data_IF_012923616421
#
_entry.id   IF_012923616421
#
_cell.length_a   1.000
_cell.length_b   1.000
_cell.length_c   1.000
_cell.angle_alpha   90.00
_cell.angle_beta   90.00
_cell.angle_gamma   90.00
#
_symmetry.space_group_name_H-M   'P 1'
#
loop_
_entity.id
_entity.type
_entity.pdbx_description
1 polymer ?
#
# COMPACT_ATOMS: atom_id res chain seq x y z
N UNK A 1 29.05 -2.23 -21.90
CA UNK A 1 27.79 -2.05 -20.88
C UNK A 1 26.88 -0.56 -21.13
N UNK A 2 25.28 -0.52 -21.25
CA UNK A 2 24.72 0.65 -21.23
C UNK A 2 23.48 0.68 -20.04
N UNK A 3 22.87 1.55 -19.64
CA UNK A 3 22.64 2.23 -18.66
C UNK A 3 20.55 1.79 -19.40
N UNK A 4 20.03 1.51 -18.48
CA UNK A 4 18.42 1.08 -19.04
C UNK A 4 17.85 1.65 -17.90
N UNK A 5 16.88 1.70 -18.40
CA UNK A 5 15.73 2.44 -16.99
C UNK A 5 14.32 1.01 -17.26
N UNK A 6 14.04 0.50 -15.93
CA UNK A 6 13.38 -0.49 -15.78
C UNK A 6 11.99 -0.82 -15.07
N UNK A 7 10.99 -0.38 -15.14
CA UNK A 7 9.78 -0.09 -14.59
C UNK A 7 8.80 -1.33 -15.38
N UNK A 8 8.42 -2.16 -13.70
CA UNK A 8 7.50 -3.39 -13.76
C UNK A 8 6.10 -3.36 -12.95
N UNK A 9 5.25 -3.43 -13.00
CA UNK A 9 4.24 -3.75 -12.17
C UNK A 9 3.74 -5.03 -11.86
N UNK A 10 3.74 -5.67 -10.89
CA UNK A 10 3.77 -7.07 -10.34
C UNK A 10 1.99 -6.88 -9.74
N UNK A 11 1.35 -8.36 -9.71
CA UNK A 11 -0.14 -8.27 -9.14
C UNK A 11 -0.49 -7.90 -7.82
N UNK A 12 -1.37 -7.19 -7.17
CA UNK A 12 -1.57 -6.45 -5.94
C UNK A 12 -1.73 -8.02 -5.03
N UNK A 13 -2.22 -9.02 -5.30
CA UNK A 13 -1.91 -10.16 -4.68
C UNK A 13 -0.27 -10.64 -4.18
N UNK A 14 0.00 -10.33 -5.15
CA UNK A 14 1.76 -11.40 -4.87
C UNK A 14 2.54 -9.75 -4.46
N UNK A 15 1.84 -8.91 -3.89
CA UNK A 15 3.02 -7.81 -2.89
C UNK A 15 3.93 -8.01 -1.99
N UNK A 16 3.39 -9.57 -1.55
CA UNK A 16 4.21 -10.04 -0.66
C UNK A 16 5.73 -10.33 -1.03
N UNK A 17 5.80 -10.89 -2.33
CA UNK A 17 6.78 -11.73 -3.07
C UNK A 17 8.01 -10.48 -3.82
N UNK A 18 7.35 -9.36 -3.52
CA UNK A 18 8.12 -8.75 -4.65
C UNK A 18 9.58 -8.20 -3.87
N UNK A 19 10.10 -8.29 -2.64
CA UNK A 19 11.21 -8.14 -1.80
C UNK A 19 12.24 -9.20 -2.77
N UNK A 20 11.94 -10.44 -2.86
CA UNK A 20 12.63 -11.53 -3.27
C UNK A 20 12.48 -11.88 -5.01
N UNK A 21 11.48 -10.75 -5.77
CA UNK A 21 11.85 -10.73 -6.94
C UNK A 21 12.89 -9.48 -7.11
N UNK A 22 12.70 -8.64 -6.64
CA UNK A 22 13.83 -7.31 -6.69
C UNK A 22 14.78 -7.84 -6.72
N UNK A 23 15.40 -9.16 -5.71
CA UNK A 23 16.95 -9.04 -5.02
C UNK A 23 17.00 -10.51 -6.13
N UNK A 24 16.50 -11.10 -7.31
CA UNK A 24 16.73 -12.23 -7.90
C UNK A 24 16.94 -11.53 -9.20
N UNK A 25 16.07 -10.37 -9.46
CA UNK A 25 16.51 -9.45 -11.00
C UNK A 25 17.74 -8.66 -10.76
N UNK A 26 17.84 -8.24 -9.34
CA UNK A 26 19.52 -7.96 -8.82
C UNK A 26 20.51 -8.66 -9.29
N UNK A 27 20.37 -9.81 -8.85
CA UNK A 27 21.29 -10.68 -8.98
C UNK A 27 21.73 -11.45 -9.87
N UNK A 28 20.94 -11.55 -11.16
CA UNK A 28 21.00 -11.60 -12.97
C UNK A 28 21.88 -10.11 -13.28
N UNK A 29 21.65 -9.08 -12.91
CA UNK A 29 22.50 -7.93 -13.16
C UNK A 29 23.86 -7.86 -12.45
N UNK A 30 24.18 -7.93 -11.35
CA UNK A 30 25.56 -8.35 -10.77
C UNK A 30 26.36 -9.67 -10.65
N UNK A 31 25.48 -11.00 -11.27
CA UNK A 31 26.25 -11.90 -11.72
C UNK A 31 27.14 -11.65 -13.08
N UNK A 32 26.83 -11.16 -14.10
CA UNK A 32 26.96 -10.82 -15.20
C UNK A 32 28.17 -9.32 -15.02
N UNK A 33 28.65 -8.92 -13.82
CA UNK A 33 29.54 -7.66 -13.60
C UNK A 33 28.74 -6.35 -13.96
N UNK A 34 26.91 -5.93 -13.91
CA UNK A 34 26.32 -4.94 -14.38
C UNK A 34 26.45 -4.33 -12.89
N UNK A 35 26.11 -3.10 -12.71
CA UNK A 35 25.37 -2.36 -11.44
C UNK A 35 24.41 -1.86 -11.83
N UNK A 36 23.94 -2.05 -10.19
CA UNK A 36 22.60 -1.17 -10.04
C UNK A 36 22.62 0.25 -9.60
N UNK A 37 22.55 1.25 -10.11
CA UNK A 37 22.42 2.56 -9.72
C UNK A 37 21.04 3.14 -8.75
N UNK A 38 20.38 2.82 -9.00
CA UNK A 38 18.62 3.07 -8.61
C UNK A 38 17.99 1.91 -8.53
N UNK A 39 17.44 1.36 -7.11
CA UNK A 39 15.87 0.90 -7.35
C UNK A 39 15.29 1.73 -5.87
N UNK A 40 13.80 1.35 -6.29
CA UNK A 40 12.39 2.01 -5.91
C UNK A 40 11.44 1.33 -5.97
N UNK A 41 10.85 0.91 -4.90
CA UNK A 41 9.32 0.27 -4.81
C UNK A 41 8.55 1.60 -4.75
N UNK A 42 7.35 1.96 -5.39
CA UNK A 42 6.53 2.91 -5.27
C UNK A 42 5.18 2.42 -5.07
N UNK A 43 4.76 1.13 -4.29
CA UNK A 43 3.96 0.37 -3.41
C UNK A 43 2.53 0.30 -4.53
N UNK A 44 1.86 0.24 -3.66
CA UNK A 44 0.25 -0.34 -4.53
C UNK A 44 -0.21 0.93 -4.97
N UNK A 45 -0.53 1.39 -6.32
CA UNK A 45 -0.89 2.30 -6.80
C UNK A 45 -2.38 2.13 -7.91
N UNK A 46 -2.96 2.65 -8.20
CA UNK A 46 -4.08 2.47 -9.21
C UNK A 46 -3.87 2.29 -10.38
N UNK A 47 -3.90 2.02 -11.70
CA UNK A 47 -4.10 1.68 -13.09
C UNK A 47 -4.99 2.36 -13.26
N UNK A 48 -4.74 3.25 -14.62
CA UNK A 48 -5.67 3.89 -15.24
C UNK A 48 -6.64 3.37 -16.10
N UNK A 49 -6.22 2.00 -16.54
CA UNK A 49 -6.82 1.01 -16.59
C UNK A 49 -6.56 -0.31 -16.54
N UNK A 50 -7.70 -1.30 -16.14
CA UNK A 50 -7.73 -2.83 -15.46
C UNK A 50 -6.76 -3.35 -16.38
N UNK A 51 -5.76 -4.36 -15.88
CA UNK A 51 -4.71 -4.89 -16.78
C UNK A 51 -5.04 -6.78 -16.23
N UNK A 52 -5.20 -7.15 -16.90
CA UNK A 52 -5.54 -9.03 -16.43
C UNK A 52 -6.65 -8.57 -15.12
N UNK A 53 -7.57 -7.82 -15.37
CA UNK A 53 -8.67 -7.71 -14.02
C UNK A 53 -8.24 -7.01 -12.79
N UNK A 54 -6.98 -6.61 -12.88
CA UNK A 54 -6.27 -5.64 -11.90
C UNK A 54 -6.75 -4.30 -11.93
N UNK A 55 -7.06 -4.00 -10.88
CA UNK A 55 -7.00 -2.01 -11.06
C UNK A 55 -6.30 -1.61 -10.34
N UNK A 56 -5.12 -1.62 -9.38
CA UNK A 56 -4.16 -1.61 -8.60
C UNK A 56 -2.76 -2.64 -9.44
N UNK A 57 -2.09 -1.93 -9.57
CA UNK A 57 -0.54 -3.10 -9.20
C UNK A 57 0.47 -2.09 -8.10
N UNK A 58 1.50 -2.96 -7.80
CA UNK A 58 2.48 -2.56 -7.64
C UNK A 58 3.83 -2.18 -8.36
N UNK A 59 4.12 -1.44 -8.59
CA UNK A 59 4.77 -0.57 -9.35
C UNK A 59 6.33 -0.41 -8.56
N UNK A 60 7.58 -1.21 -9.19
CA UNK A 60 9.09 -0.70 -9.27
C UNK A 60 9.53 -0.15 -10.18
N UNK A 61 10.91 0.52 -10.03
CA UNK A 61 11.46 1.14 -10.89
C UNK A 61 12.87 0.65 -10.62
N UNK A 62 13.74 0.12 -11.35
CA UNK A 62 15.01 -0.31 -11.27
C UNK A 62 16.61 0.72 -12.31
N UNK A 63 17.35 1.34 -11.71
CA UNK A 63 17.98 1.71 -13.11
C UNK A 63 18.98 0.95 -12.54
N UNK A 64 19.71 0.41 -14.02
CA UNK A 64 20.89 -0.46 -14.04
C UNK A 64 21.83 -0.62 -14.87
N UNK A 65 23.08 -0.73 -15.33
CA UNK A 65 24.32 -0.75 -16.31
C UNK A 65 24.60 -1.63 -16.52
N UNK A 66 24.39 -2.70 -17.37
CA UNK A 66 24.27 -4.02 -17.70
C UNK A 66 24.81 -4.14 -19.60
N UNK A 67 24.88 -5.29 -20.24
CA UNK A 67 25.12 -5.56 -21.63
C UNK A 67 23.36 -5.92 -22.45
N UNK A 68 23.51 -5.73 -23.42
CA UNK A 68 21.74 -6.33 -23.82
C UNK A 68 21.15 -7.71 -23.78
N UNK A 69 22.79 -8.59 -23.70
CA UNK A 69 22.09 -9.96 -23.32
C UNK A 69 21.08 -10.24 -21.56
N UNK A 70 21.78 -9.41 -20.95
CA UNK A 70 21.32 -9.47 -19.34
C UNK A 70 19.36 -8.88 -19.66
N UNK A 71 19.56 -7.91 -20.44
CA UNK A 71 18.50 -7.30 -20.58
C UNK A 71 17.46 -8.44 -21.32
N UNK A 72 18.02 -8.85 -21.88
CA UNK A 72 17.12 -9.91 -22.86
C UNK A 72 16.77 -11.00 -22.18
N UNK A 73 17.45 -12.05 -20.86
CA UNK A 73 17.74 -11.98 -20.12
C UNK A 73 16.68 -11.93 -19.20
N UNK A 74 16.06 -10.78 -18.77
CA UNK A 74 15.45 -10.02 -17.81
C UNK A 74 13.92 -10.12 -18.30
N UNK A 75 13.68 -9.79 -19.71
CA UNK A 75 12.43 -9.30 -20.46
C UNK A 75 11.78 -10.79 -20.51
N UNK A 76 12.81 -11.64 -20.65
CA UNK A 76 12.26 -13.27 -20.80
C UNK A 76 11.77 -13.58 -19.47
N UNK A 77 12.29 -13.64 -18.03
CA UNK A 77 12.06 -13.74 -17.01
C UNK A 77 10.74 -13.14 -16.73
N UNK A 78 10.37 -11.56 -17.03
CA UNK A 78 9.32 -10.86 -16.64
C UNK A 78 8.21 -11.41 -17.39
N UNK A 79 8.24 -11.87 -18.91
CA UNK A 79 7.44 -12.53 -19.35
C UNK A 79 6.53 -14.09 -18.86
N UNK A 80 8.15 -14.68 -18.65
CA UNK A 80 7.12 -16.25 -17.82
C UNK A 80 6.96 -16.25 -16.64
N UNK A 81 6.57 -14.98 -16.00
CA UNK A 81 6.91 -14.71 -14.13
C UNK A 81 5.02 -13.91 -14.31
N UNK A 82 4.18 -15.34 -14.04
CA UNK A 82 2.69 -14.47 -14.15
C UNK A 82 2.40 -13.33 -13.24
N UNK A 83 3.21 -13.32 -12.08
CA UNK A 83 3.25 -12.14 -10.80
C UNK A 83 3.65 -11.21 -11.90
N UNK A 84 4.41 -10.71 -13.00
CA UNK A 84 4.93 -9.87 -13.64
C UNK A 84 3.40 -9.79 -14.87
N UNK A 85 2.87 -8.26 -14.49
CA UNK A 85 1.64 -7.78 -15.15
C UNK A 85 2.09 -7.49 -16.49
N UNK A 86 3.09 -6.41 -16.48
CA UNK A 86 3.60 -5.91 -17.52
C UNK A 86 4.99 -5.00 -17.05
N UNK A 87 5.91 -5.23 -17.94
CA UNK A 87 7.38 -4.53 -17.81
C UNK A 87 7.45 -3.21 -18.82
N UNK A 88 8.28 -2.66 -18.62
CA UNK A 88 8.89 -1.11 -19.52
C UNK A 88 10.42 -1.11 -19.68
N UNK A 89 10.94 -1.14 -20.00
CA UNK A 89 12.69 -1.26 -20.41
C UNK A 89 12.88 0.10 -21.47
N UNK A 90 13.58 0.94 -20.76
CA UNK A 90 14.07 2.31 -21.38
C UNK A 90 15.96 2.04 -21.47
N UNK A 91 16.10 2.71 -22.65
CA UNK A 91 17.20 2.95 -22.58
C UNK A 91 18.11 4.65 -22.22
N UNK A 92 18.64 4.47 -21.18
CA UNK A 92 18.81 5.95 -20.86
C UNK A 92 20.49 6.30 -21.30
N UNK A 93 20.69 7.76 -21.29
CA UNK A 93 21.92 7.65 -21.89
C UNK A 93 23.42 8.04 -20.76
N UNK A 94 22.78 8.23 -19.70
CA UNK A 94 23.33 7.84 -18.40
C UNK A 94 23.16 7.74 -17.25
N UNK A 95 24.03 7.05 -16.38
CA UNK A 95 23.01 6.88 -14.89
C UNK A 95 22.47 7.65 -14.44
N UNK A 96 21.59 6.86 -13.71
CA UNK A 96 20.52 8.05 -13.26
C UNK A 96 20.83 7.10 -11.57
N UNK A 97 21.19 8.37 -10.61
CA UNK A 97 21.05 8.04 -9.51
C UNK A 97 20.39 9.01 -8.32
N UNK A 98 19.53 9.76 -8.91
CA UNK A 98 19.03 10.47 -7.96
C UNK A 98 17.33 10.75 -7.72
N UNK A 99 16.67 10.47 -6.48
CA UNK A 99 15.38 9.78 -6.46
C UNK A 99 14.67 10.09 -7.60
N UNK A 100 13.66 9.53 -7.59
CA UNK A 100 12.40 9.93 -8.53
C UNK A 100 11.06 10.91 -7.78
N UNK A 101 10.71 11.68 -8.99
CA UNK A 101 9.65 12.63 -8.05
C UNK A 101 8.57 11.78 -7.45
N UNK A 102 7.82 10.33 -8.17
CA UNK A 102 7.51 9.84 -7.93
C UNK A 102 7.62 9.17 -6.00
N UNK A 103 9.05 8.26 -6.24
CA UNK A 103 9.56 8.45 -4.67
C UNK A 103 9.54 8.99 -3.44
N UNK A 104 9.50 10.16 -4.28
CA UNK A 104 9.62 11.20 -3.13
C UNK A 104 8.63 11.64 -2.82
N UNK A 105 7.10 11.73 -4.00
CA UNK A 105 6.05 11.71 -3.21
C UNK A 105 5.54 10.64 -2.53
N UNK A 106 5.83 9.48 -2.59
CA UNK A 106 5.39 7.57 -1.79
C UNK A 106 6.07 8.66 -0.18
N UNK A 107 7.13 8.70 -0.52
CA UNK A 107 7.79 9.28 1.25
C UNK A 107 7.02 10.28 2.08
N UNK A 108 7.10 11.50 1.09
CA UNK A 108 6.10 12.49 1.61
C UNK A 108 4.46 11.85 2.34
N UNK A 109 3.83 10.65 1.42
CA UNK A 109 2.60 10.37 1.44
C UNK A 109 2.31 9.22 2.94
N UNK A 110 3.72 8.45 2.87
CA UNK A 110 4.03 7.62 4.15
C UNK A 110 4.53 8.77 5.39
N UNK A 111 4.96 10.01 5.50
CA UNK A 111 5.31 10.42 6.36
C UNK A 111 3.69 10.88 6.94
N UNK A 112 2.97 11.63 6.00
CA UNK A 112 1.92 11.93 6.00
C UNK A 112 0.89 10.88 6.84
N UNK A 113 1.09 9.67 6.33
CA UNK A 113 0.01 8.46 6.95
C UNK A 113 0.45 8.34 7.95
N UNK A 114 2.04 8.35 8.88
CA UNK A 114 2.30 7.94 9.77
C UNK A 114 1.77 8.68 10.87
N UNK A 115 1.49 10.13 10.19
CA UNK A 115 1.43 11.36 11.44
C UNK A 115 0.13 11.59 11.99
N UNK A 116 -0.92 10.89 10.60
CA UNK A 116 -2.29 11.18 10.73
C UNK A 116 -1.96 10.10 11.78
N UNK A 117 -1.70 8.65 11.50
CA UNK A 117 -1.82 7.83 12.52
C UNK A 117 -1.73 7.81 13.58
N UNK A 118 -0.60 8.47 14.54
CA UNK A 118 0.11 9.04 15.54
C UNK A 118 -0.95 9.97 16.03
N UNK A 119 -1.73 10.61 15.60
CA UNK A 119 -2.80 11.76 15.85
C UNK A 119 -3.71 10.88 16.14
N UNK A 120 -4.06 9.64 15.27
CA UNK A 120 -5.45 9.00 15.71
C UNK A 120 -5.12 8.07 16.87
N UNK A 121 -4.03 7.70 17.12
CA UNK A 121 -3.84 6.83 18.49
C UNK A 121 -3.49 7.21 19.52
N UNK A 122 -3.21 8.97 19.67
CA UNK A 122 -3.26 9.83 20.50
C UNK A 122 -4.60 10.35 21.07
N UNK A 123 -5.56 10.75 20.17
CA UNK A 123 -6.24 10.77 20.63
C UNK A 123 -7.52 9.32 21.14
N UNK A 124 -7.27 8.37 20.68
CA UNK A 124 -8.00 7.04 21.31
C UNK A 124 -7.45 7.49 22.37
N UNK A 125 -6.07 7.50 23.30
CA UNK A 125 -5.36 7.00 24.18
C UNK A 125 -6.06 8.30 25.22
N UNK A 126 -6.35 9.45 24.56
CA UNK A 126 -7.19 10.75 25.28
C UNK A 126 -8.36 10.25 25.52
N UNK A 127 -9.42 9.49 24.86
CA UNK A 127 -10.63 9.01 25.07
C UNK A 127 -10.69 8.03 26.42
N UNK A 128 -9.76 7.32 26.38
CA UNK A 128 -9.79 6.66 27.32
C UNK A 128 -9.18 6.55 28.84
N UNK A 129 -8.85 7.71 29.03
CA UNK A 129 -8.09 8.56 30.16
C UNK A 129 -9.12 9.03 30.69
N UNK A 130 -10.79 9.04 30.45
CA UNK A 130 -11.31 9.67 31.64
C UNK A 130 -12.57 8.69 32.08
N UNK A 131 -11.76 7.84 32.94
CA UNK A 131 -12.86 7.13 33.93
C UNK A 131 -13.69 8.21 35.10
N UNK A 132 -14.95 7.88 34.91
CA UNK A 132 -15.47 8.73 36.03
C UNK A 132 -15.45 8.76 37.24
N UNK A 133 -15.83 10.19 37.48
CA UNK A 133 -15.51 10.58 39.48
C UNK A 133 -16.70 11.49 39.07
N UNK A 134 -17.97 11.13 39.38
CA UNK A 134 -19.16 11.30 40.41
C UNK A 134 -20.32 10.80 40.58
N UNK A 135 -20.23 9.46 41.90
CA UNK A 135 -21.69 9.19 41.74
C UNK A 135 -20.88 9.51 43.18
N UNK A 136 -22.27 9.86 43.82
CA UNK A 136 -22.71 9.26 45.58
C UNK A 136 -24.48 10.58 45.75
N UNK A 137 -24.88 9.81 46.87
CA UNK A 137 -26.24 9.68 46.40
C UNK A 137 -27.08 10.51 47.29
N UNK A 138 -28.59 9.96 46.56
CA UNK A 138 -29.56 10.70 47.53
C UNK A 138 -31.01 10.29 47.27
N UNK A 139 -31.45 9.18 48.24
CA UNK A 139 -32.94 8.59 47.87
C UNK A 139 -33.14 9.51 49.62
N UNK A 140 -34.76 9.67 49.92
CA UNK A 140 -35.64 8.86 48.94
C UNK A 140 -37.15 9.78 49.19
N UNK A 141 -38.28 9.11 48.84
CA UNK A 141 -39.57 8.83 49.13
C UNK A 141 -40.42 9.58 48.34
N UNK A 142 -40.95 8.73 47.79
CA UNK A 142 -42.78 7.88 48.65
C UNK A 142 -43.67 8.53 47.65
N UNK A 143 -44.55 7.67 47.33
CA UNK A 143 -45.82 7.35 47.40
C UNK A 143 -46.34 7.96 45.88
N UNK A 144 -47.48 7.44 45.36
CA UNK A 144 -48.57 6.40 45.47
C UNK A 144 -49.19 6.38 43.91
N UNK A 145 -49.67 4.62 43.92
CA UNK A 145 -50.68 4.41 42.92
C UNK A 145 -51.84 4.82 43.09
N UNK A 146 -52.88 4.36 42.19
CA UNK A 146 -53.34 3.99 41.17
C UNK A 146 -54.03 4.24 40.55
N UNK A 147 -54.66 3.07 39.24
CA UNK A 147 -55.60 2.61 38.39
C UNK A 147 -55.88 2.76 37.39
N UNK A 148 -56.11 1.95 36.83
CA UNK A 148 -57.00 1.80 35.82
C UNK A 148 -57.25 2.25 34.16
N UNK A 149 -57.38 1.83 33.58
CA UNK A 149 -58.28 0.89 32.35
C UNK A 149 -57.77 1.00 30.83
N UNK A 150 -57.82 -0.28 30.77
CA UNK A 150 -57.93 -1.13 29.35
C UNK A 150 -59.93 -0.57 28.83
N UNK A 151 -60.00 -0.90 27.83
CA UNK A 151 -59.79 -1.51 26.76
C UNK A 151 -60.27 -1.58 25.25
N UNK A 152 -59.27 -2.21 24.40
CA UNK A 152 -60.23 -3.19 22.83
C UNK A 152 -60.43 -2.33 21.65
N UNK A 153 -60.09 -2.83 20.82
CA UNK A 153 -60.39 -3.31 19.44
C UNK A 153 -60.19 -2.04 18.46
N UNK A 154 -60.23 -2.13 17.24
CA UNK A 154 -60.72 -3.60 16.12
C UNK A 154 -60.05 -2.98 15.00
N UNK A 155 -58.75 -3.99 14.45
CA UNK A 155 -58.70 -4.22 12.81
C UNK A 155 -60.24 -4.53 12.38
N UNK A 156 -60.84 -4.24 10.57
CA UNK A 156 -59.83 -3.96 9.29
C UNK A 156 -60.09 -3.23 8.58
N UNK A 157 -59.19 -2.88 7.18
CA UNK A 157 -59.05 -3.28 5.85
C UNK A 157 -57.96 -2.85 5.27
#
# INVERSE_FOLDING_TARGET
MRHYEIVFLVHPDQSEQVPAMVEKYQAMVTKTGGSIHRSEDWGRRQLAHPIKKAHKAHYLLMNVECSHEVIAEMTDAFSFNDAVLRYLVLNQKNAVTSQSPMSKAVEEEKVREEESQRRRDAKAASTVAEPAAEEAPAEPAAEEAPAEEAPAEEAPA
#
